data_IF_804403431191
#
_entry.id   IF_804403431191
#
_cell.length_a   1.000
_cell.length_b   1.000
_cell.length_c   1.000
_cell.angle_alpha   90.00
_cell.angle_beta   90.00
_cell.angle_gamma   90.00
#
_symmetry.space_group_name_H-M   'P 1'
#
loop_
_entity.id
_entity.type
_entity.pdbx_description
1 polymer ?
#
# COMPACT_ATOMS: atom_id res chain seq x y z
N UNK A 1 -9.44 3.13 20.22
CA UNK A 1 -10.45 4.26 18.99
C UNK A 1 -10.26 3.70 18.35
N UNK A 2 -11.10 4.27 16.62
CA UNK A 2 -11.89 3.66 15.57
C UNK A 2 -11.74 4.43 14.49
N UNK A 3 -11.60 4.50 13.61
CA UNK A 3 -11.93 5.08 12.49
C UNK A 3 -12.99 6.08 12.61
N UNK A 4 -12.85 7.43 12.58
CA UNK A 4 -13.89 8.48 12.28
C UNK A 4 -14.27 8.72 10.82
N UNK A 5 -15.82 8.72 10.58
CA UNK A 5 -16.25 9.27 8.92
C UNK A 5 -15.09 10.50 8.42
N UNK A 6 -14.90 11.29 9.40
CA UNK A 6 -14.02 11.81 8.75
C UNK A 6 -12.39 11.93 8.24
N UNK A 7 -11.90 10.44 8.71
CA UNK A 7 -10.91 10.19 8.29
C UNK A 7 -11.03 9.75 6.92
N UNK A 8 -11.73 9.33 6.51
CA UNK A 8 -12.13 9.04 4.84
C UNK A 8 -11.80 10.30 4.15
N UNK A 9 -11.79 11.90 4.32
CA UNK A 9 -11.55 13.14 3.68
C UNK A 9 -9.85 13.55 4.28
N UNK A 10 -9.52 14.52 2.88
CA UNK A 10 -7.85 14.64 3.32
C UNK A 10 -7.78 16.08 3.95
N UNK A 11 -8.59 15.99 5.00
CA UNK A 11 -8.61 16.56 5.98
C UNK A 11 -8.04 16.83 7.19
N UNK A 12 -7.18 15.85 7.95
CA UNK A 12 -6.61 15.77 8.96
C UNK A 12 -5.87 16.86 9.62
N UNK A 13 -6.39 17.12 10.68
CA UNK A 13 -5.73 18.67 11.01
C UNK A 13 -4.67 19.27 12.14
N UNK A 14 -5.03 19.64 13.05
CA UNK A 14 -4.81 20.44 14.45
C UNK A 14 -5.93 21.33 14.60
N UNK A 15 -5.98 21.91 15.82
CA UNK A 15 -6.86 23.15 16.03
C UNK A 15 -6.49 24.47 15.65
N UNK A 16 -6.68 24.83 14.39
CA UNK A 16 -5.95 25.56 13.25
C UNK A 16 -7.07 25.50 12.39
N UNK A 17 -7.42 26.83 11.42
CA UNK A 17 -7.79 27.10 10.02
C UNK A 17 -7.42 25.84 9.34
N UNK A 18 -8.20 24.40 8.90
CA UNK A 18 -8.69 24.26 7.50
C UNK A 18 -7.57 24.00 6.60
N UNK A 19 -7.03 25.44 6.10
CA UNK A 19 -6.17 25.79 5.58
C UNK A 19 -4.41 25.61 6.19
N UNK A 20 -4.43 24.89 7.21
CA UNK A 20 -3.45 24.51 8.04
C UNK A 20 -3.27 23.14 8.71
N UNK A 21 -2.18 22.61 8.03
CA UNK A 21 -1.52 21.25 9.16
C UNK A 21 -0.75 21.42 10.43
N UNK A 22 -0.98 20.85 10.82
CA UNK A 22 -0.33 20.58 12.10
C UNK A 22 1.31 20.85 12.42
N UNK A 23 1.91 20.06 11.65
CA UNK A 23 3.23 20.30 11.02
C UNK A 23 3.68 21.48 10.00
N UNK A 24 4.74 21.89 10.32
CA UNK A 24 5.36 22.47 8.82
C UNK A 24 6.32 21.48 7.89
N UNK A 25 6.53 20.40 8.30
CA UNK A 25 7.28 19.40 7.71
C UNK A 25 6.84 19.31 6.19
N UNK A 26 7.59 19.79 5.07
CA UNK A 26 7.22 19.24 4.02
C UNK A 26 6.54 18.00 3.73
N UNK A 27 7.13 17.39 4.33
CA UNK A 27 6.74 15.92 4.23
C UNK A 27 5.01 15.50 4.72
N UNK A 28 4.42 16.32 5.07
CA UNK A 28 3.23 15.85 5.45
C UNK A 28 2.15 15.78 4.37
N UNK A 29 1.45 14.54 4.76
CA UNK A 29 1.06 13.95 3.12
C UNK A 29 -0.72 13.72 4.10
N UNK A 30 -1.69 13.19 3.11
CA UNK A 30 -3.01 12.60 3.70
C UNK A 30 -3.31 12.29 2.30
N UNK A 31 -3.14 10.40 2.25
CA UNK A 31 -2.91 9.72 0.97
C UNK A 31 -4.12 8.57 1.26
N UNK A 32 -4.66 8.08 0.05
CA UNK A 32 -5.73 7.14 0.10
C UNK A 32 -4.50 6.26 -1.17
N UNK A 33 -5.13 4.92 -0.79
CA UNK A 33 -4.26 3.66 -1.36
C UNK A 33 -5.57 2.56 -1.61
N UNK A 34 -5.38 1.72 -2.90
CA UNK A 34 -6.72 0.90 -3.26
C UNK A 34 -5.58 0.16 -3.91
N UNK A 35 -6.10 -1.57 -3.39
CA UNK A 35 -5.47 -2.14 -4.58
C UNK A 35 -7.13 -2.82 -4.86
N UNK A 36 -7.19 -3.68 -6.05
CA UNK A 36 -8.32 -4.23 -6.43
C UNK A 36 -7.85 -5.97 -7.21
N UNK A 37 -8.20 -6.99 -7.40
CA UNK A 37 -7.62 -7.82 -7.78
C UNK A 37 -8.69 -9.03 -7.98
N UNK A 38 -9.11 -9.79 -8.77
CA UNK A 38 -9.74 -11.27 -9.02
C UNK A 38 -8.95 -12.26 -8.13
N UNK A 39 -9.26 -13.66 -8.06
CA UNK A 39 -8.74 -14.47 -7.71
C UNK A 39 -7.75 -15.48 -8.53
N UNK A 40 -7.31 -14.86 -9.64
CA UNK A 40 -6.78 -16.02 -10.25
C UNK A 40 -5.53 -15.52 -10.43
N UNK A 41 -5.07 -14.18 -10.21
CA UNK A 41 -3.92 -14.01 -10.20
C UNK A 41 -3.23 -13.04 -11.28
N UNK A 42 -4.58 -13.09 -12.80
CA UNK A 42 -4.28 -12.73 -14.12
C UNK A 42 -4.13 -10.83 -14.17
N UNK A 43 -4.88 -10.60 -13.27
CA UNK A 43 -4.98 -8.75 -13.25
C UNK A 43 -4.82 -8.31 -12.20
N UNK A 44 -4.09 -7.12 -11.63
CA UNK A 44 -3.97 -6.68 -10.26
C UNK A 44 -3.81 -4.92 -10.58
N UNK A 45 -4.86 -4.40 -9.92
CA UNK A 45 -4.24 -2.68 -9.81
C UNK A 45 -4.45 -2.36 -8.37
N UNK A 46 -3.40 -1.04 -8.46
CA UNK A 46 -3.25 0.13 -7.34
C UNK A 46 -3.48 1.38 -8.12
N UNK A 47 -4.12 2.18 -6.81
CA UNK A 47 -4.12 2.80 -7.08
C UNK A 47 -4.13 3.97 -5.87
N UNK A 48 -4.09 5.45 -5.92
CA UNK A 48 -3.88 6.21 -5.19
C UNK A 48 -4.25 7.55 -4.92
N UNK A 49 -4.45 8.30 -4.22
CA UNK A 49 -4.53 9.77 -4.53
C UNK A 49 -4.20 10.45 -3.77
N UNK A 50 -3.59 11.69 -3.24
CA UNK A 50 -2.47 12.23 -2.87
C UNK A 50 -2.53 13.58 -2.52
N UNK A 51 -3.10 14.80 -1.44
CA UNK A 51 -2.90 15.57 -0.79
C UNK A 51 -1.71 15.76 0.21
N UNK A 52 -0.76 16.79 -0.70
CA UNK A 52 0.38 17.37 0.10
C UNK A 52 0.55 18.76 0.66
N UNK A 53 -0.43 19.34 1.42
CA UNK A 53 -0.30 20.92 1.99
C UNK A 53 0.51 21.63 1.87
N UNK A 54 1.70 20.97 2.35
CA UNK A 54 3.11 22.35 2.82
C UNK A 54 3.89 21.85 1.29
N UNK A 55 3.54 21.36 0.26
CA UNK A 55 3.96 20.90 -0.90
C UNK A 55 3.38 21.99 -2.11
N UNK A 56 2.22 22.37 -1.67
CA UNK A 56 1.18 22.66 -2.88
C UNK A 56 0.27 22.00 -3.77
N UNK A 57 0.62 20.60 -3.54
CA UNK A 57 0.81 19.71 -4.54
C UNK A 57 -0.76 18.21 -4.44
N UNK A 58 -1.49 18.32 -5.33
CA UNK A 58 -2.55 17.23 -5.31
C UNK A 58 -2.25 16.08 -6.38
N UNK A 59 -1.98 14.88 -6.05
CA UNK A 59 -1.64 13.65 -7.45
C UNK A 59 -2.65 12.71 -7.45
N UNK A 60 -2.68 12.04 -8.37
CA UNK A 60 -3.30 10.14 -8.38
C UNK A 60 -2.56 9.72 -8.83
N UNK A 61 -2.61 8.06 -9.01
CA UNK A 61 -2.22 7.42 -9.73
C UNK A 61 -3.05 6.21 -10.06
N UNK A 62 -2.84 5.34 -11.44
CA UNK A 62 -3.96 3.95 -11.40
C UNK A 62 -2.34 2.92 -12.07
N UNK A 63 -2.03 2.08 -11.60
CA UNK A 63 -1.30 0.76 -12.22
C UNK A 63 -1.83 -0.37 -12.07
N UNK A 64 -1.97 -0.91 -13.46
CA UNK A 64 -2.41 -1.91 -13.69
C UNK A 64 -1.36 -3.32 -14.10
N UNK A 65 -1.29 -4.05 -13.59
CA UNK A 65 -0.45 -5.57 -14.20
C UNK A 65 -1.54 -6.47 -14.55
N UNK A 66 -1.19 -6.75 -15.83
CA UNK A 66 -2.10 -7.69 -16.67
C UNK A 66 -1.20 -8.58 -17.84
N UNK A 67 -1.03 -9.86 -17.65
CA UNK A 67 -0.24 -10.81 -18.23
C UNK A 67 1.31 -10.03 -18.05
N UNK A 68 2.01 -10.02 -19.24
CA UNK A 68 3.59 -9.60 -18.98
C UNK A 68 3.58 -8.21 -19.17
N UNK A 69 2.75 -7.29 -18.85
CA UNK A 69 2.97 -5.26 -18.35
C UNK A 69 2.36 -4.73 -17.58
N UNK A 70 3.03 -4.02 -17.00
CA UNK A 70 2.64 -3.19 -16.10
C UNK A 70 2.36 -1.81 -16.59
N UNK A 71 1.31 -1.48 -16.51
CA UNK A 71 0.78 -0.46 -17.34
C UNK A 71 0.46 0.80 -15.96
N UNK A 72 0.70 2.12 -15.65
CA UNK A 72 0.71 3.21 -14.98
C UNK A 72 0.00 4.20 -15.56
N UNK A 73 -1.13 5.25 -14.98
CA UNK A 73 -0.92 6.56 -15.78
C UNK A 73 -1.15 7.42 -13.95
N UNK A 74 -0.39 8.64 -14.31
CA UNK A 74 -0.63 9.59 -13.11
C UNK A 74 -0.57 11.13 -13.26
N UNK A 75 -1.13 11.39 -12.27
CA UNK A 75 -1.98 13.07 -12.42
C UNK A 75 -1.34 13.62 -11.40
N UNK A 76 -0.74 14.78 -11.55
CA UNK A 76 -0.20 16.04 -10.70
C UNK A 76 -1.01 17.70 -11.12
N UNK A 77 -1.42 17.95 -10.24
CA UNK A 77 -2.08 19.48 -9.70
C UNK A 77 -1.69 20.43 -8.81
N UNK A 78 -1.72 21.60 -8.69
CA UNK A 78 -1.32 22.49 -7.90
C UNK A 78 -2.64 22.22 -6.55
N UNK A 79 -2.15 22.23 -5.52
CA UNK A 79 -3.44 22.25 -4.25
C UNK A 79 -3.65 23.72 -4.27
N UNK A 80 -4.29 24.40 -4.93
CA UNK A 80 -4.79 25.51 -4.44
C UNK A 80 -5.86 25.74 -3.03
N UNK A 81 -6.46 25.19 -2.71
CA UNK A 81 -7.20 24.59 -1.31
C UNK A 81 -7.52 23.29 -0.87
N UNK A 82 -7.61 23.29 -0.17
CA UNK A 82 -7.96 22.05 0.92
C UNK A 82 -9.55 21.84 0.84
N UNK A 83 -10.18 20.79 0.24
CA UNK A 83 -11.13 20.39 0.31
C UNK A 83 -11.28 19.38 0.31
N UNK A 84 -12.78 18.52 0.83
CA UNK A 84 -13.08 17.41 0.78
C UNK A 84 -12.98 16.56 -0.87
N UNK A 85 -12.52 17.10 -1.61
CA UNK A 85 -13.15 17.09 -3.10
C UNK A 85 -11.82 16.15 -3.16
N UNK A 86 -11.74 15.11 -3.81
CA UNK A 86 -10.42 14.09 -4.22
C UNK A 86 -10.18 14.14 -5.49
N UNK A 87 -9.81 15.15 -6.46
CA UNK A 87 -9.94 14.86 -8.02
C UNK A 87 -8.61 16.05 -8.32
N UNK A 88 -7.94 15.36 -9.54
CA UNK A 88 -7.05 16.12 -10.22
C UNK A 88 -6.70 15.31 -11.85
N UNK A 89 -6.86 15.95 -12.30
CA UNK A 89 -6.82 15.77 -13.74
C UNK A 89 -7.86 14.75 -14.12
N UNK A 90 -7.99 13.46 -15.07
CA UNK A 90 -8.69 12.26 -14.91
C UNK A 90 -8.79 11.69 -13.94
N UNK A 91 -8.61 11.64 -12.75
CA UNK A 91 -8.43 10.85 -11.82
C UNK A 91 -9.85 11.63 -10.73
N UNK A 92 -10.66 10.82 -10.22
CA UNK A 92 -11.99 11.18 -9.01
C UNK A 92 -11.54 9.99 -8.62
N UNK A 93 -11.94 10.46 -6.86
CA UNK A 93 -12.15 9.31 -5.87
C UNK A 93 -13.60 10.23 -5.03
N UNK A 94 -14.71 9.80 -5.06
CA UNK A 94 -16.13 10.06 -4.39
C UNK A 94 -16.22 8.96 -3.67
N UNK A 95 -16.16 9.83 -2.46
CA UNK A 95 -16.82 9.25 -0.84
C UNK A 95 -18.61 9.39 -0.66
N UNK A 96 -18.57 8.01 -1.14
CA UNK A 96 -20.71 7.70 -1.12
C UNK A 96 -21.53 7.23 0.01
N UNK A 97 -20.49 6.67 0.93
CA UNK A 97 -20.75 6.60 1.94
C UNK A 97 -19.62 6.33 2.82
N UNK A 98 -19.12 7.51 4.00
CA UNK A 98 -17.15 7.02 4.58
C UNK A 98 -17.16 5.61 5.37
N UNK A 99 -16.23 5.45 5.10
CA UNK A 99 -15.75 3.65 5.62
C UNK A 99 -16.77 2.72 5.34
N UNK A 100 -17.60 2.86 4.66
CA UNK A 100 -18.19 1.85 3.44
C UNK A 100 -17.89 1.93 1.98
N UNK A 101 -18.24 2.86 1.47
CA UNK A 101 -18.89 3.17 -0.18
C UNK A 101 -18.14 3.69 -1.01
N UNK A 102 -16.96 3.77 -1.88
CA UNK A 102 -16.38 4.53 -2.23
C UNK A 102 -16.11 4.64 -3.77
N UNK A 103 -15.84 5.43 -4.67
CA UNK A 103 -15.91 5.58 -6.34
C UNK A 103 -15.11 5.96 -6.82
N UNK A 104 -14.15 5.15 -7.24
CA UNK A 104 -12.89 5.64 -8.15
C UNK A 104 -12.91 5.66 -9.60
N UNK A 105 -12.84 7.07 -9.98
CA UNK A 105 -12.93 7.01 -11.84
C UNK A 105 -12.16 7.15 -12.02
N UNK A 106 -11.45 6.70 -12.89
CA UNK A 106 -9.87 7.52 -14.12
C UNK A 106 -10.08 7.45 -15.66
N UNK A 107 -9.96 8.34 -15.60
CA UNK A 107 -10.20 8.77 -17.14
C UNK A 107 -8.52 8.66 -18.36
N UNK A 108 -8.55 8.14 -18.50
CA UNK A 108 -6.96 8.57 -19.50
C UNK A 108 -6.82 7.73 -21.12
N UNK A 109 -6.23 7.83 -21.68
CA UNK A 109 -6.45 7.01 -23.41
C UNK A 109 -5.97 5.51 -23.27
N UNK A 110 -4.68 5.28 -22.28
CA UNK A 110 -4.07 4.18 -22.39
C UNK A 110 -4.46 3.38 -20.86
N UNK A 111 -5.06 3.84 -20.00
CA UNK A 111 -5.93 3.18 -18.79
C UNK A 111 -7.14 3.69 -18.05
N UNK A 112 -8.48 3.63 -18.25
CA UNK A 112 -9.69 3.98 -17.93
C UNK A 112 -10.02 2.83 -16.95
N UNK A 113 -11.15 3.60 -15.61
CA UNK A 113 -11.52 2.52 -14.73
C UNK A 113 -12.77 3.18 -13.99
N UNK A 114 -13.59 2.77 -13.70
CA UNK A 114 -14.64 3.18 -12.59
C UNK A 114 -15.20 1.98 -12.11
N UNK A 115 -14.87 2.05 -10.43
CA UNK A 115 -15.13 1.08 -9.92
C UNK A 115 -15.94 1.56 -8.36
N UNK A 116 -16.64 0.91 -8.16
CA UNK A 116 -16.80 1.22 -6.66
C UNK A 116 -16.73 -0.22 -5.37
N UNK A 117 -16.07 0.42 -4.95
CA UNK A 117 -15.92 -0.30 -3.83
C UNK A 117 -17.07 -0.52 -2.18
N UNK A 118 -17.29 -1.67 -1.81
CA UNK A 118 -17.64 -1.45 -0.70
C UNK A 118 -17.17 -2.95 0.43
N UNK A 119 -17.07 -2.55 1.52
CA UNK A 119 -15.88 -2.29 2.82
C UNK A 119 -16.74 -3.77 3.35
N UNK A 120 -15.98 -4.92 3.26
CA UNK A 120 -16.60 -6.22 4.41
C UNK A 120 -16.49 -6.12 5.84
N UNK A 121 -16.14 -5.49 6.36
CA UNK A 121 -15.85 -5.53 7.36
C UNK A 121 -15.43 -3.98 8.04
N UNK A 122 -15.60 -3.73 9.42
CA UNK A 122 -15.40 -2.59 10.05
C UNK A 122 -13.66 -2.26 9.59
N UNK A 123 -13.68 -0.99 8.85
CA UNK A 123 -12.07 -0.65 8.90
C UNK A 123 -11.07 -0.49 10.65
N UNK A 124 -10.27 -0.92 9.96
CA UNK A 124 -9.33 -1.21 11.25
C UNK A 124 -8.52 -0.33 11.30
N UNK A 125 -8.27 1.04 12.71
CA UNK A 125 -7.38 1.76 13.14
C UNK A 125 -5.88 0.78 13.78
N UNK A 126 -4.91 1.32 12.83
CA UNK A 126 -3.62 0.62 13.66
C UNK A 126 -3.01 1.63 14.42
N UNK A 127 -2.02 0.68 14.78
CA UNK A 127 -1.03 1.13 15.47
C UNK A 127 -0.16 2.25 14.96
N UNK A 128 0.17 3.64 15.58
CA UNK A 128 0.84 4.58 15.51
C UNK A 128 2.14 4.20 14.40
N UNK A 129 2.71 4.63 13.01
CA UNK A 129 3.86 4.21 11.92
C UNK A 129 4.83 5.11 12.86
N UNK A 130 6.00 4.60 13.17
CA UNK A 130 7.07 5.74 13.22
C UNK A 130 8.33 5.14 12.53
N UNK A 131 9.16 5.80 12.29
CA UNK A 131 10.34 5.27 11.39
C UNK A 131 11.81 6.73 11.78
N UNK A 132 12.37 6.39 12.67
CA UNK A 132 13.55 7.11 12.70
C UNK A 132 14.98 7.70 11.48
N UNK A 133 15.33 8.08 11.34
CA UNK A 133 16.49 8.47 10.64
C UNK A 133 17.29 9.44 11.69
N UNK A 134 18.34 8.65 11.95
CA UNK A 134 18.67 9.76 13.84
C UNK A 134 18.10 10.39 14.48
N UNK A 135 18.07 11.06 15.24
CA UNK A 135 16.80 11.93 15.99
C UNK A 135 15.78 12.53 15.47
N UNK A 136 15.27 12.28 13.75
CA UNK A 136 14.33 12.88 13.12
C UNK A 136 13.34 11.31 12.69
N UNK A 137 12.15 11.77 12.98
CA UNK A 137 10.69 10.84 12.83
C UNK A 137 10.98 11.14 10.72
N UNK A 138 11.20 9.57 9.67
CA UNK A 138 10.92 10.22 8.43
C UNK A 138 9.77 9.60 8.45
N UNK A 139 9.00 8.17 9.36
CA UNK A 139 7.62 8.07 9.12
C UNK A 139 7.35 8.79 10.76
N UNK A 140 6.03 9.25 10.61
CA UNK A 140 5.28 9.60 11.92
C UNK A 140 3.95 9.60 11.59
N UNK A 141 3.05 8.75 11.05
CA UNK A 141 1.88 8.56 10.34
C UNK A 141 0.61 7.51 11.25
N UNK A 142 -0.50 8.30 11.05
CA UNK A 142 -1.99 7.25 11.36
C UNK A 142 -2.13 6.13 10.01
N UNK A 143 -2.50 5.43 10.19
CA UNK A 143 -3.48 4.29 8.75
C UNK A 143 -4.66 3.97 9.67
N UNK A 144 -5.86 3.49 8.82
CA UNK A 144 -6.34 2.80 9.19
C UNK A 144 -6.48 1.72 7.65
N UNK A 145 -6.88 0.56 7.55
CA UNK A 145 -7.21 -0.41 6.70
C UNK A 145 -8.47 -0.80 6.64
N UNK A 146 -8.72 -1.71 5.35
CA UNK A 146 -10.08 -2.21 5.08
C UNK A 146 -10.00 -3.20 4.55
N UNK A 147 -10.62 -3.92 4.39
CA UNK A 147 -10.64 -5.67 2.96
C UNK A 147 -12.17 -4.78 2.71
N UNK A 148 -12.45 -5.58 0.98
CA UNK A 148 -13.47 -5.20 0.43
C UNK A 148 -13.92 -5.72 -0.94
N UNK A 149 -14.78 -5.59 -1.64
CA UNK A 149 -15.09 -5.95 -2.68
C UNK A 149 -15.54 -4.78 -3.67
N UNK A 150 -15.16 -5.43 -4.77
CA UNK A 150 -14.96 -4.31 -5.62
C UNK A 150 -16.11 -4.17 -6.94
N UNK A 151 -16.72 -3.34 -7.43
CA UNK A 151 -17.49 -3.90 -8.77
C UNK A 151 -17.29 -2.55 -9.98
N UNK A 152 -17.61 -2.79 -10.94
CA UNK A 152 -17.40 -1.61 -12.29
C UNK A 152 -16.44 -2.40 -13.54
N UNK A 153 -15.54 -1.46 -13.77
CA UNK A 153 -14.66 -1.86 -15.26
C UNK A 153 -13.42 -1.21 -15.12
N UNK A 154 -12.63 -1.85 -15.84
CA UNK A 154 -11.17 -1.33 -16.30
C UNK A 154 -11.00 -1.56 -17.36
N UNK A 155 -10.39 -0.70 -18.06
CA UNK A 155 -9.98 -0.48 -19.56
C UNK A 155 -8.30 -0.34 -19.43
N UNK A 156 -7.56 -1.38 -20.17
CA UNK A 156 -6.12 -1.13 -20.05
C UNK A 156 -5.28 -1.75 -21.26
N UNK A 157 -4.76 -0.87 -22.24
CA UNK A 157 -4.13 -1.77 -23.46
C UNK A 157 -5.20 -2.04 -24.35
N UNK A 158 -6.50 -1.39 -24.44
CA UNK A 158 -7.42 -1.91 -25.38
C UNK A 158 -8.28 -2.89 -24.99
N UNK A 159 -8.03 -3.77 -23.66
CA UNK A 159 -8.81 -5.01 -23.37
C UNK A 159 -9.65 -4.40 -21.84
N UNK A 160 -10.86 -5.02 -22.54
CA UNK A 160 -12.18 -4.48 -20.93
C UNK A 160 -11.88 -5.68 -19.93
N UNK A 161 -11.84 -5.46 -18.77
CA UNK A 161 -12.29 -6.71 -17.37
C UNK A 161 -13.54 -6.04 -16.87
N UNK A 162 -14.45 -6.69 -16.96
CA UNK A 162 -15.82 -6.71 -15.90
C UNK A 162 -15.04 -7.26 -14.63
N UNK A 163 -15.17 -6.40 -13.64
CA UNK A 163 -15.59 -6.20 -12.02
C UNK A 163 -16.12 -6.87 -11.77
N UNK A 164 -17.00 -7.59 -10.97
CA UNK A 164 -17.77 -8.70 -10.18
C UNK A 164 -17.26 -8.88 -9.16
N UNK A 165 -18.41 -8.50 -8.28
CA UNK A 165 -17.78 -8.18 -6.43
C UNK A 165 -18.17 -9.46 -5.86
N UNK A 166 -18.86 -10.38 -6.52
CA UNK A 166 -18.33 -11.63 -6.14
C UNK A 166 -17.20 -12.46 -5.85
N UNK A 167 -16.39 -11.87 -7.00
CA UNK A 167 -15.16 -12.57 -7.05
C UNK A 167 -14.08 -11.72 -7.08
N UNK A 168 -14.11 -10.21 -7.26
CA UNK A 168 -13.33 -9.17 -7.36
C UNK A 168 -13.01 -8.22 -5.45
N UNK A 169 -11.91 -8.55 -5.22
CA UNK A 169 -11.31 -8.08 -3.73
C UNK A 169 -10.56 -7.57 -3.93
N UNK A 170 -10.50 -6.66 -2.62
CA UNK A 170 -8.95 -5.63 -2.26
C UNK A 170 -8.86 -5.44 -0.78
N UNK A 171 -7.76 -4.32 -0.62
CA UNK A 171 -7.46 -4.05 0.22
C UNK A 171 -7.20 -2.37 0.14
N UNK A 172 -7.88 -1.38 0.84
CA UNK A 172 -7.57 -0.36 0.80
C UNK A 172 -6.78 0.41 2.38
N UNK A 173 -5.80 1.20 2.15
CA UNK A 173 -5.54 2.15 3.22
C UNK A 173 -5.77 3.62 3.25
N UNK A 174 -6.18 4.59 4.05
CA UNK A 174 -5.94 5.88 4.69
C UNK A 174 -4.77 5.85 5.03
N UNK A 175 -4.02 7.18 5.17
CA UNK A 175 -2.91 7.12 5.75
C UNK A 175 -2.46 8.75 5.68
N UNK A 176 -1.85 9.71 6.76
CA UNK A 176 -1.93 10.96 6.98
C UNK A 176 -0.61 10.99 8.22
N UNK A 177 0.56 11.94 8.03
CA UNK A 177 0.75 12.30 8.98
C UNK A 177 2.14 12.68 7.83
N UNK A 178 3.69 12.16 8.24
CA UNK A 178 4.97 12.62 7.68
C UNK A 178 5.53 11.03 7.10
N UNK A 179 6.03 11.47 5.78
CA UNK A 179 6.41 10.32 5.11
C UNK A 179 7.12 10.99 3.68
N UNK A 180 8.40 10.26 3.83
CA UNK A 180 9.08 11.10 2.45
C UNK A 180 8.08 10.86 1.02
N UNK A 181 7.57 12.90 0.38
CA UNK A 181 6.85 12.59 -0.09
C UNK A 181 7.59 13.93 -1.23
N UNK A 182 7.23 13.83 -2.67
CA UNK A 182 8.33 15.12 -3.32
C UNK A 182 9.51 15.14 -3.39
N UNK A 183 10.25 16.27 -3.97
CA UNK A 183 11.88 15.90 -4.30
C UNK A 183 12.62 15.63 -3.02
N UNK A 184 13.53 14.63 -2.90
CA UNK A 184 14.83 14.39 -1.26
C UNK A 184 14.77 15.93 -0.80
N UNK A 185 14.94 15.72 0.51
CA UNK A 185 15.75 16.80 1.37
C UNK A 185 17.29 16.48 1.12
N UNK A 186 17.90 17.58 1.33
CA UNK A 186 19.16 17.86 1.45
C UNK A 186 20.15 17.06 2.00
N UNK A 187 20.52 15.78 1.14
CA UNK A 187 20.90 14.48 1.99
C UNK A 187 22.19 14.59 3.14
N UNK A 188 23.11 15.70 2.65
CA UNK A 188 24.27 16.06 3.73
C UNK A 188 24.78 14.98 4.68
N UNK A 189 25.20 15.55 6.24
CA UNK A 189 25.55 14.46 7.02
C UNK A 189 25.44 12.96 6.78
N UNK A 190 23.40 12.72 6.47
CA UNK A 190 23.26 11.76 6.53
C UNK A 190 23.63 10.54 5.12
N UNK A 191 24.55 10.84 4.09
CA UNK A 191 25.28 10.10 3.14
C UNK A 191 26.26 9.19 3.80
N UNK A 192 26.78 9.85 5.25
CA UNK A 192 27.84 9.33 5.52
C UNK A 192 27.37 7.98 6.59
N UNK A 193 25.98 8.15 6.78
CA UNK A 193 25.71 6.79 8.20
C UNK A 193 25.07 5.81 7.10
N UNK A 194 25.55 4.90 7.06
CA UNK A 194 25.28 3.36 7.10
C UNK A 194 23.88 2.94 6.49
N UNK A 195 22.84 3.32 5.83
CA UNK A 195 22.00 2.53 6.11
C UNK A 195 21.84 1.32 6.18
N UNK A 196 21.21 1.07 7.24
CA UNK A 196 20.78 -0.63 7.13
C UNK A 196 19.60 -1.43 6.28
N UNK A 197 19.18 -2.37 6.31
CA UNK A 197 18.39 -2.57 5.62
C UNK A 197 16.87 -2.27 6.37
N UNK A 198 15.53 -2.71 5.46
CA UNK A 198 14.43 -2.48 5.91
C UNK A 198 13.47 -3.93 5.62
N UNK A 199 12.90 -4.21 6.65
CA UNK A 199 11.97 -5.10 6.60
C UNK A 199 10.28 -4.95 6.19
N UNK A 200 9.79 -5.20 5.79
CA UNK A 200 8.73 -4.78 5.76
C UNK A 200 7.30 -6.30 4.89
N UNK A 201 6.26 -6.11 6.09
CA UNK A 201 5.26 -7.16 5.91
C UNK A 201 3.90 -6.11 6.25
N UNK A 202 3.08 -6.36 4.77
CA UNK A 202 1.95 -5.92 5.69
C UNK A 202 0.40 -7.10 4.41
N UNK A 203 -0.44 -7.46 5.73
CA UNK A 203 -0.98 -8.48 5.01
C UNK A 203 -2.29 -8.70 4.97
N UNK A 204 -3.33 -7.61 5.02
CA UNK A 204 -4.84 -7.63 4.75
C UNK A 204 -5.15 -8.51 4.20
N UNK A 205 -6.26 -9.56 4.64
CA UNK A 205 -6.50 -11.10 4.32
C UNK A 205 -8.25 -10.93 4.36
N UNK A 206 -9.07 -11.15 4.01
CA UNK A 206 -10.74 -11.16 3.71
C UNK A 206 -10.84 -12.98 3.82
N UNK A 207 -11.63 -13.34 5.11
CA UNK A 207 -11.89 -14.09 4.86
C UNK A 207 -13.60 -14.27 4.91
N UNK A 208 -14.14 -15.61 4.90
CA UNK A 208 -15.96 -15.49 4.89
C UNK A 208 -15.99 -14.55 6.04
N UNK A 209 -16.00 -14.93 7.42
CA UNK A 209 -16.45 -14.85 8.43
C UNK A 209 -15.51 -13.52 9.32
N UNK A 210 -14.55 -13.73 9.08
CA UNK A 210 -13.66 -12.66 9.61
C UNK A 210 -12.49 -11.86 8.62
N UNK A 211 -12.13 -10.58 9.15
CA UNK A 211 -10.62 -10.01 7.91
C UNK A 211 -9.62 -10.35 8.84
N UNK A 212 -8.31 -10.25 8.96
CA UNK A 212 -6.87 -10.29 9.41
C UNK A 212 -5.90 -8.95 8.92
N UNK A 213 -5.65 -8.47 10.02
CA UNK A 213 -4.99 -7.48 9.90
C UNK A 213 -3.29 -7.86 9.95
N UNK A 214 -2.28 -7.64 9.44
CA UNK A 214 -0.98 -8.26 10.13
C UNK A 214 0.02 -7.50 9.41
N UNK A 215 0.97 -6.19 10.46
CA UNK A 215 1.93 -5.41 10.33
C UNK A 215 3.25 -6.24 10.93
N UNK A 216 4.19 -6.30 10.26
CA UNK A 216 5.48 -6.54 10.76
C UNK A 216 6.28 -5.24 9.97
N UNK A 217 7.35 -4.86 10.82
CA UNK A 217 8.12 -3.79 10.43
C UNK A 217 9.44 -4.31 11.18
N UNK A 218 10.97 -4.69 10.66
CA UNK A 218 12.03 -4.92 11.32
C UNK A 218 12.96 -3.94 11.28
N UNK A 219 13.98 -4.17 11.79
CA UNK A 219 15.23 -3.33 11.02
C UNK A 219 16.31 -4.23 11.21
N UNK A 220 17.33 -4.23 10.70
CA UNK A 220 18.46 -4.82 9.97
C UNK A 220 18.79 -6.53 10.87
N UNK A 221 18.67 -5.59 12.17
CA UNK A 221 19.13 -7.31 13.02
C UNK A 221 17.94 -7.73 13.45
N UNK A 222 16.86 -7.65 13.62
CA UNK A 222 15.47 -8.25 13.74
C UNK A 222 14.74 -7.61 14.69
N UNK A 223 15.16 -6.57 15.07
CA UNK A 223 14.28 -5.60 16.15
C UNK A 223 13.01 -4.95 15.74
N UNK A 224 11.75 -5.29 16.20
CA UNK A 224 10.29 -4.87 15.85
C UNK A 224 10.16 -4.05 15.94
N UNK A 225 10.09 -2.80 15.08
CA UNK A 225 9.75 -1.62 15.25
C UNK A 225 8.06 -1.07 15.02
N UNK A 226 7.76 -1.89 14.27
CA UNK A 226 6.29 -2.04 14.59
C UNK A 226 5.25 -3.20 14.78
N UNK A 227 4.42 -3.64 15.23
CA UNK A 227 3.71 -5.15 14.99
C UNK A 227 2.23 -4.71 15.14
N UNK A 228 1.48 -5.14 14.27
CA UNK A 228 0.22 -5.07 14.37
C UNK A 228 -0.27 -7.03 14.15
N UNK A 229 -0.97 -7.39 14.63
CA UNK A 229 -2.01 -8.69 13.97
C UNK A 229 -3.42 -8.57 14.93
N UNK A 230 -4.30 -8.21 14.42
CA UNK A 230 -5.29 -8.31 14.47
C UNK A 230 -6.77 -9.20 13.78
N UNK A 231 -7.74 -9.84 14.29
CA UNK A 231 -8.55 -10.65 13.42
C UNK A 231 -9.98 -9.35 13.67
N UNK A 232 -10.81 -9.00 12.91
CA UNK A 232 -12.03 -8.62 13.25
C UNK A 232 -12.78 -9.11 12.03
N UNK A 233 -14.27 -8.82 12.86
CA UNK A 233 -15.37 -9.72 12.34
C UNK A 233 -16.44 -8.67 11.94
N UNK A 234 -17.81 -9.18 11.60
CA UNK A 234 -18.75 -8.28 10.70
C UNK A 234 -19.64 -7.00 11.86
N UNK A 235 -19.65 -7.51 12.82
CA UNK A 235 -20.14 -7.35 14.01
C UNK A 235 -19.04 -6.35 14.73
N UNK A 236 -18.37 -6.00 14.37
CA UNK A 236 -16.86 -4.61 14.63
C UNK A 236 -16.56 -5.38 16.41
N UNK A 237 -16.55 -6.60 16.38
CA UNK A 237 -15.54 -7.48 17.32
C UNK A 237 -14.01 -7.35 16.54
N UNK A 238 -13.09 -7.27 17.66
CA UNK A 238 -11.51 -7.11 17.23
C UNK A 238 -11.06 -8.25 18.20
N UNK A 239 -10.44 -8.95 17.69
CA UNK A 239 -9.56 -9.79 18.46
C UNK A 239 -7.75 -9.88 18.07
N UNK A 240 -6.90 -9.38 19.80
CA UNK A 240 -5.93 -8.88 18.86
C UNK A 240 -4.45 -10.85 19.06
N UNK A 241 -4.42 -10.78 18.00
CA UNK A 241 -3.66 -12.23 17.57
C UNK A 241 -1.66 -11.98 17.96
N UNK A 242 -1.39 -12.11 18.97
CA UNK A 242 -0.54 -12.33 20.05
C UNK A 242 1.04 -11.67 19.14
N UNK A 243 1.86 -12.36 19.25
CA UNK A 243 3.19 -11.59 17.94
C UNK A 243 3.44 -12.37 16.94
N UNK A 244 2.84 -11.63 15.78
CA UNK A 244 3.25 -12.44 14.03
C UNK A 244 4.91 -12.48 13.89
N UNK A 245 4.97 -14.02 13.80
CA UNK A 245 6.19 -14.74 13.28
C UNK A 245 6.02 -15.09 11.47
N UNK A 246 6.83 -14.79 10.98
CA UNK A 246 7.01 -15.05 9.66
C UNK A 246 7.90 -15.84 9.01
N UNK A 247 7.71 -16.53 8.45
CA UNK A 247 8.60 -17.42 7.65
C UNK A 247 7.84 -17.14 5.82
N UNK A 248 9.12 -16.43 5.10
CA UNK A 248 8.85 -15.97 4.07
C UNK A 248 9.81 -16.72 3.06
N UNK A 249 8.95 -17.54 2.03
CA UNK A 249 9.83 -18.43 0.95
C UNK A 249 10.17 -17.57 -0.57
N UNK A 250 11.61 -17.21 -0.53
CA UNK A 250 12.14 -16.68 -1.51
C UNK A 250 12.22 -17.48 -2.43
N UNK A 251 12.56 -16.77 -3.74
CA UNK A 251 12.52 -17.48 -5.28
C UNK A 251 14.34 -17.31 -4.94
N UNK A 252 14.94 -18.98 -5.28
CA UNK A 252 16.39 -18.89 -5.66
C UNK A 252 17.05 -17.84 -6.38
N UNK A 253 17.83 -17.63 -6.02
CA UNK A 253 18.87 -16.07 -6.76
C UNK A 253 17.77 -14.38 -6.66
N UNK A 254 16.91 -14.61 -5.84
CA UNK A 254 16.00 -13.34 -6.08
C UNK A 254 15.90 -12.91 -4.22
N UNK A 255 14.86 -11.70 -4.32
CA UNK A 255 14.28 -11.43 -3.13
C UNK A 255 12.77 -11.75 -3.00
N UNK A 256 12.38 -12.09 -3.89
CA UNK A 256 10.83 -11.90 -4.46
C UNK A 256 10.11 -12.96 -3.61
N UNK A 257 9.39 -12.86 -2.68
CA UNK A 257 8.34 -14.23 -2.50
C UNK A 257 7.64 -14.82 -3.06
N UNK A 258 7.66 -15.89 -2.68
CA UNK A 258 6.32 -17.01 -3.09
C UNK A 258 5.52 -17.36 -2.46
N UNK A 259 6.23 -17.47 -1.23
CA UNK A 259 4.79 -17.76 -0.55
C UNK A 259 5.31 -17.09 0.93
N UNK A 260 4.11 -17.22 2.32
CA UNK A 260 4.84 -17.04 3.48
C UNK A 260 3.83 -17.81 4.14
N UNK A 261 4.42 -18.04 5.82
CA UNK A 261 3.72 -18.80 6.82
C UNK A 261 3.77 -17.55 7.81
N UNK A 262 2.18 -17.08 8.40
CA UNK A 262 2.00 -16.07 9.64
C UNK A 262 1.98 -17.38 11.10
N UNK A 263 2.82 -17.00 11.88
CA UNK A 263 2.08 -17.84 13.07
C UNK A 263 2.08 -16.45 13.77
N UNK A 264 0.61 -16.97 14.26
CA UNK A 264 -0.45 -15.93 15.26
C UNK A 264 -0.59 -16.50 16.84
N UNK A 265 -1.36 -15.96 17.45
CA UNK A 265 -1.56 -16.73 18.58
C UNK A 265 -3.07 -15.72 18.63
N UNK A 266 -4.24 -16.88 19.55
CA UNK A 266 -5.49 -16.41 20.15
C UNK A 266 -5.02 -15.59 21.16
N UNK A 267 -6.26 -15.08 21.33
CA UNK A 267 -6.54 -14.60 23.14
C UNK A 267 -6.15 -15.13 24.43
N UNK A 268 -6.69 -16.75 23.91
CA UNK A 268 -6.47 -18.04 24.92
C UNK A 268 -5.40 -18.55 24.63
N UNK A 269 -4.04 -17.96 23.64
CA UNK A 269 -2.82 -18.78 23.91
C UNK A 269 -3.19 -19.99 22.73
N UNK A 270 -3.96 -19.89 22.00
CA UNK A 270 -4.11 -21.19 21.03
C UNK A 270 -3.57 -21.04 19.16
N UNK A 271 -2.31 -21.63 19.03
CA UNK A 271 -1.79 -21.16 17.59
C UNK A 271 -2.41 -21.33 16.59
N UNK A 272 -2.57 -20.19 15.51
CA UNK A 272 -3.16 -19.98 14.19
C UNK A 272 -1.91 -19.69 13.24
N UNK A 273 -2.23 -20.42 12.17
CA UNK A 273 -1.20 -20.69 10.97
C UNK A 273 -1.82 -20.36 9.95
N UNK A 274 -1.68 -19.19 9.57
CA UNK A 274 -2.24 -18.68 7.93
C UNK A 274 -0.65 -19.09 7.04
N UNK A 275 -1.53 -19.59 5.60
CA UNK A 275 -0.38 -20.06 4.91
C UNK A 275 -0.50 -19.10 3.65
N UNK A 276 0.47 -18.48 3.02
CA UNK A 276 0.03 -17.68 1.74
C UNK A 276 1.02 -17.81 1.12
N UNK A 277 -0.40 -18.29 -0.03
CA UNK A 277 0.61 -18.27 -1.66
C UNK A 277 0.38 -17.29 -2.85
N UNK A 278 1.17 -16.61 -3.28
CA UNK A 278 1.67 -15.61 -4.05
C UNK A 278 1.21 -15.47 -5.45
N UNK A 279 0.11 -15.25 -5.92
CA UNK A 279 -0.75 -15.65 -7.65
C UNK A 279 -0.05 -14.59 -8.73
N UNK A 280 0.00 -13.07 -8.06
CA UNK A 280 0.24 -12.14 -9.35
C UNK A 280 1.29 -11.15 -8.66
N UNK A 281 1.75 -10.28 -9.22
CA UNK A 281 2.03 -8.67 -8.29
C UNK A 281 2.09 -7.69 -8.78
N UNK A 282 2.58 -6.32 -8.13
CA UNK A 282 2.82 -5.10 -8.82
C UNK A 282 3.93 -4.63 -8.12
N UNK A 283 4.86 -4.75 -9.04
CA UNK A 283 6.54 -3.65 -8.35
C UNK A 283 5.91 -2.02 -8.11
N UNK A 284 5.72 -1.83 -6.98
CA UNK A 284 5.28 -0.53 -6.73
C UNK A 284 6.42 0.90 -7.38
N UNK A 285 7.68 0.04 -7.59
CA UNK A 285 8.73 1.20 -7.81
C UNK A 285 8.68 1.16 -9.81
N UNK A 286 7.31 1.06 -10.05
CA UNK A 286 6.61 0.68 -11.47
C UNK A 286 5.82 1.60 -11.59
N UNK A 287 5.43 2.90 -11.48
CA UNK A 287 4.72 3.59 -11.66
C UNK A 287 3.52 3.92 -10.70
N UNK A 288 3.66 3.21 -9.02
CA UNK A 288 2.98 3.36 -8.15
C UNK A 288 3.43 4.31 -7.33
N UNK A 289 4.77 5.35 -7.79
CA UNK A 289 5.09 6.25 -6.81
C UNK A 289 6.01 6.00 -5.72
N UNK A 290 6.15 4.45 -5.40
CA UNK A 290 7.10 3.83 -4.18
C UNK A 290 8.26 3.69 -4.86
N UNK A 291 9.37 3.13 -3.86
CA UNK A 291 10.67 2.63 -3.66
C UNK A 291 11.35 3.10 -5.08
N UNK A 292 11.61 4.12 -5.09
CA UNK A 292 12.70 5.39 -5.71
C UNK A 292 12.33 4.85 -7.49
N UNK A 293 11.35 4.99 -7.90
CA UNK A 293 10.80 4.82 -9.05
C UNK A 293 11.66 6.10 -9.91
N UNK A 294 12.33 5.99 -10.88
CA UNK A 294 12.56 7.27 -11.56
C UNK A 294 11.71 8.16 -12.10
N UNK A 295 10.98 7.57 -12.87
CA UNK A 295 10.05 8.75 -13.20
C UNK A 295 9.14 9.18 -12.39
N UNK A 296 8.73 9.06 -11.12
CA UNK A 296 7.68 9.82 -10.57
C UNK A 296 7.51 9.08 -9.60
N UNK A 297 7.54 9.94 -8.12
CA UNK A 297 6.82 9.72 -6.72
C UNK A 297 5.78 11.06 -6.27
N UNK A 298 5.43 10.27 -5.62
CA UNK A 298 4.06 11.12 -4.86
C UNK A 298 4.57 12.48 -4.11
N UNK A 299 3.63 13.39 -4.45
CA UNK A 299 3.90 14.94 -3.82
C UNK A 299 4.86 15.47 -4.84
N UNK A 300 5.26 14.76 -6.03
CA UNK A 300 6.10 15.76 -6.69
C UNK A 300 5.41 16.78 -7.96
N UNK A 301 5.99 17.96 -7.96
CA UNK A 301 5.49 19.41 -8.54
C UNK A 301 5.61 18.76 -10.29
N UNK A 302 4.86 18.75 -11.10
CA UNK A 302 5.19 18.12 -12.72
C UNK A 302 4.25 19.03 -13.49
N UNK A 303 3.79 20.42 -12.83
CA UNK A 303 2.70 21.25 -13.98
C UNK A 303 1.27 21.20 -13.19
N UNK A 304 0.77 22.21 -13.97
CA UNK A 304 -0.71 22.22 -13.86
C UNK A 304 -1.30 21.03 -14.38
N UNK A 305 -2.21 20.97 -14.17
CA UNK A 305 -3.12 19.63 -15.32
C UNK A 305 -2.16 18.91 -16.20
N UNK A 306 -1.26 18.40 -15.19
CA UNK A 306 -0.08 17.50 -15.39
C UNK A 306 -0.61 16.07 -15.88
N UNK A 307 -0.68 14.70 -16.99
CA UNK A 307 -0.70 14.11 -16.75
C UNK A 307 0.29 12.98 -17.61
N UNK A 308 0.82 11.54 -17.52
CA UNK A 308 1.28 10.42 -18.02
C UNK A 308 1.34 9.14 -18.15
N UNK A 309 1.57 8.08 -18.60
CA UNK A 309 1.38 7.13 -19.08
C UNK A 309 2.90 6.73 -19.34
N UNK A 310 2.86 5.18 -19.02
CA UNK A 310 4.11 4.58 -18.48
C UNK A 310 3.40 2.83 -19.10
N UNK A 311 4.49 1.98 -19.58
CA UNK A 311 4.08 0.56 -19.92
C UNK A 311 5.38 0.11 -19.84
N UNK A 312 5.52 -0.71 -19.37
CA UNK A 312 6.82 -1.55 -18.20
C UNK A 312 6.28 -3.23 -18.71
N UNK A 313 7.63 -3.71 -19.50
CA UNK A 313 7.50 -5.46 -19.77
C UNK A 313 8.64 -5.60 -18.79
N UNK A 314 7.19 -6.60 -17.71
CA UNK A 314 7.69 -7.03 -16.66
C UNK A 314 8.33 -8.24 -16.94
N UNK A 315 9.33 -9.29 -18.27
CA UNK A 315 9.43 -9.82 -17.91
C UNK A 315 11.25 -10.10 -18.13
N UNK A 316 11.56 -8.39 -18.14
CA UNK A 316 12.90 -8.10 -18.77
C UNK A 316 13.77 -8.56 -17.63
N UNK A 317 14.65 -8.42 -17.54
CA UNK A 317 16.38 -8.02 -16.79
C UNK A 317 15.91 -6.75 -15.68
N UNK A 318 15.88 -5.77 -16.65
CA UNK A 318 15.64 -4.79 -15.74
C UNK A 318 14.96 -4.71 -14.69
N UNK A 319 13.19 -5.15 -15.15
CA UNK A 319 12.43 -4.95 -14.52
C UNK A 319 12.73 -5.58 -13.52
N UNK A 320 13.49 -6.84 -13.16
CA UNK A 320 13.65 -7.85 -12.25
C UNK A 320 14.17 -7.59 -10.86
N UNK A 321 15.67 -6.73 -12.54
CA UNK A 321 17.14 -5.99 -11.31
C UNK A 321 16.63 -5.08 -10.29
N UNK A 322 15.09 -4.21 -10.52
CA UNK A 322 14.68 -3.26 -9.59
C UNK A 322 13.80 -3.68 -8.29
N UNK A 323 13.30 -5.20 -8.34
CA UNK A 323 12.43 -5.73 -7.38
C UNK A 323 12.84 -5.75 -6.14
N UNK A 324 14.05 -6.13 -5.64
CA UNK A 324 15.24 -6.43 -4.65
C UNK A 324 14.92 -4.90 -3.53
N UNK A 325 15.18 -3.79 -4.25
CA UNK A 325 15.23 -2.36 -3.54
C UNK A 325 13.75 -1.72 -3.51
N UNK A 326 12.69 -2.48 -3.74
CA UNK A 326 11.17 -1.87 -3.19
C UNK A 326 10.31 -2.94 -2.40
N UNK A 327 9.46 -1.98 -1.95
CA UNK A 327 8.21 -3.14 -1.53
C UNK A 327 7.63 -3.22 -2.85
N UNK A 328 6.97 -4.70 -2.53
CA UNK A 328 6.23 -5.44 -3.72
C UNK A 328 4.80 -6.01 -2.89
N UNK A 329 3.83 -5.49 -4.08
CA UNK A 329 2.23 -6.10 -3.99
C UNK A 329 2.22 -7.48 -4.47
N UNK A 330 1.85 -8.36 -3.58
CA UNK A 330 1.44 -9.59 -4.28
C UNK A 330 -0.34 -9.79 -3.73
N UNK A 331 -0.96 -10.27 -4.87
CA UNK A 331 -2.55 -10.94 -4.79
C UNK A 331 -2.00 -12.37 -3.64
N UNK A 332 -2.30 -12.28 -2.94
CA UNK A 332 -2.56 -13.23 -1.81
C UNK A 332 -3.80 -14.49 -1.75
N UNK A 333 -3.46 -15.67 -2.25
CA UNK A 333 -4.39 -16.42 -1.54
C UNK A 333 -3.57 -17.23 -0.22
N UNK A 334 -4.88 -16.92 0.54
CA UNK A 334 -4.57 -17.47 2.17
C UNK A 334 -5.62 -18.74 2.95
N UNK A 335 -5.16 -19.50 3.47
CA UNK A 335 -5.83 -20.85 4.09
C UNK A 335 -5.24 -20.53 5.80
N UNK A 336 -6.15 -20.93 6.59
CA UNK A 336 -6.60 -20.94 7.63
C UNK A 336 -7.48 -22.14 8.46
N UNK A 337 -7.07 -22.83 8.99
CA UNK A 337 -7.59 -23.78 9.49
C UNK A 337 -8.70 -24.62 8.71
N UNK A 338 -8.71 -24.81 7.24
CA UNK A 338 -8.90 -25.19 6.33
C UNK A 338 -10.08 -24.18 5.54
N UNK A 339 -10.04 -22.48 5.84
CA UNK A 339 -10.89 -21.62 5.04
C UNK A 339 -9.50 -21.20 4.64
N UNK A 340 -10.60 -20.38 3.36
CA UNK A 340 -9.54 -20.07 2.58
C UNK A 340 -9.98 -18.21 2.36
N UNK A 341 -9.09 -17.57 2.18
CA UNK A 341 -9.17 -16.00 2.19
C UNK A 341 -8.44 -15.51 1.32
N UNK A 342 -8.66 -14.30 0.67
CA UNK A 342 -7.92 -13.13 -0.10
C UNK A 342 -7.42 -12.15 0.13
N UNK A 343 -6.72 -11.66 -0.58
CA UNK A 343 -6.23 -10.26 -0.13
C UNK A 343 -4.81 -10.15 -0.51
N UNK A 344 -4.25 -8.95 0.08
CA UNK A 344 -2.72 -8.04 -0.15
C UNK A 344 -1.66 -9.22 0.55
N UNK A 345 -0.72 -9.23 0.12
CA UNK A 345 1.00 -9.67 0.96
C UNK A 345 1.67 -8.90 0.24
N UNK A 346 1.78 -7.81 1.33
CA UNK A 346 2.47 -6.66 0.60
C UNK A 346 3.81 -6.99 1.50
N UNK A 347 5.00 -7.35 0.74
CA UNK A 347 6.38 -7.19 1.50
C UNK A 347 7.78 -6.58 0.74
N UNK A 348 8.94 -6.35 1.71
CA UNK A 348 9.75 -5.50 1.39
C UNK A 348 10.83 -7.02 2.19
N UNK A 349 11.98 -6.54 1.56
CA UNK A 349 13.37 -7.03 2.83
C UNK A 349 14.59 -6.25 1.46
N UNK A 350 14.58 -4.97 2.09
CA UNK A 350 15.57 -4.44 1.27
C UNK A 350 16.70 -3.89 2.30
N UNK A 351 17.91 -4.49 1.55
CA UNK A 351 19.22 -4.52 2.32
C UNK A 351 19.55 -5.48 3.12
N UNK A 352 20.27 -5.65 4.42
CA UNK A 352 20.68 -6.24 5.32
C UNK A 352 19.35 -6.54 6.75
N UNK A 353 18.55 -8.00 6.39
CA UNK A 353 17.94 -8.26 7.28
C UNK A 353 18.71 -9.78 7.64
N UNK A 354 19.16 -9.62 8.83
CA UNK A 354 19.76 -10.84 9.66
C UNK A 354 18.84 -12.17 9.69
N UNK A 355 17.65 -12.00 10.49
CA UNK A 355 16.41 -12.77 10.80
C UNK A 355 16.14 -14.04 9.01
N UNK A 356 16.22 -12.98 8.47
CA UNK A 356 15.92 -13.77 6.55
C UNK A 356 17.26 -14.02 6.01
N UNK A 357 18.18 -14.17 6.84
CA UNK A 357 19.49 -14.36 6.08
C UNK A 357 20.46 -13.46 5.08
N UNK A 358 19.69 -12.26 5.06
CA UNK A 358 20.54 -11.80 3.99
C UNK A 358 21.42 -10.47 4.87
N UNK A 359 22.55 -10.62 4.58
CA UNK A 359 23.73 -10.03 5.25
C UNK A 359 24.24 -8.42 4.97
N UNK A 360 23.87 -8.57 3.51
CA UNK A 360 24.33 -7.14 2.93
C UNK A 360 22.94 -6.68 1.79
N UNK A 361 23.46 -5.97 0.63
CA UNK A 361 22.51 -5.30 -0.04
C UNK A 361 22.44 -6.44 -1.26
N UNK A 362 23.36 -7.23 -1.58
CA UNK A 362 24.01 -7.74 -3.39
C UNK A 362 23.43 -9.02 -3.16
N UNK A 363 22.90 -9.53 -1.44
CA UNK A 363 22.72 -10.89 -1.33
C UNK A 363 20.98 -11.52 -1.87
N UNK A 364 21.07 -12.44 -2.57
CA UNK A 364 19.97 -13.31 -2.59
C UNK A 364 19.43 -14.58 -2.39
N UNK A 365 18.31 -14.70 -2.07
CA UNK A 365 18.07 -16.08 -1.66
C UNK A 365 19.09 -17.29 -2.40
N UNK A 366 19.00 -18.82 -0.99
CA UNK A 366 19.64 -19.51 -1.62
C UNK A 366 19.18 -20.57 -2.75
#
# INVERSE_FOLDING_TARGET
MKPAPLDEFPVHQSPLSMGRVASTDRNFYDRNYFNAHDRTGSIYLITGFGVYPNLGVVDAFVTVRHGDSQVAVRFSGALGERSMESAVGGYRLEVIEPLQRIRVVCEHDELSCDLTWDGSFPAVLEEAHILMSGPRPILDASRFAQVGSWSGSICVQGKDFTVDPDTWMGTRDRSWGIRPVGEPDPQGRWTYENRGGHYWTYAPLRFDDFALMVIVQESSDGHRTLNHATRVFPDGRVEQLGWPRLEVNYRSGTRHPESARIHLTTPEGKPLVVEVENLGFISLSHGAGYGGDPEWTHGEWRGENWSSASVVDTTTAEFHGRLPYSTIDHIARATIDGQVGWGMFEHAVMGRHDPSGFVGWTDMAP
#
